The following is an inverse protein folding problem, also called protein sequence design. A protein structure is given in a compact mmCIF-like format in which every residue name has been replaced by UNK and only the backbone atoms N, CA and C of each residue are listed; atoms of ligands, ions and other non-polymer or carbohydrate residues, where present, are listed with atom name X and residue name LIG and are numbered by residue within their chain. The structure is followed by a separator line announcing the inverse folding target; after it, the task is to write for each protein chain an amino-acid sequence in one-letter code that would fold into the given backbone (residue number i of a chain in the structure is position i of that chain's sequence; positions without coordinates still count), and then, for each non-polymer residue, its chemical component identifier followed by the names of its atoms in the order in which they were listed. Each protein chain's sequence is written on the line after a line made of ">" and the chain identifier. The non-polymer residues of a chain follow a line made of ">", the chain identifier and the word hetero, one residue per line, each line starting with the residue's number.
data_IF_315985569109
#
_entry.id   IF_315985569109
#
_cell.length_a   1.000
_cell.length_b   1.000
_cell.length_c   1.000
_cell.angle_alpha   90.00
_cell.angle_beta   90.00
_cell.angle_gamma   90.00
#
_symmetry.space_group_name_H-M   'P 1'
#
loop_
_entity.id
_entity.type
_entity.pdbx_description
1 polymer ?
#
# COMPACT_ATOMS: atom_id res chain seq x y z
N UNK A 1 -3.55 9.70 -42.73
CA UNK A 1 -3.58 11.13 -41.84
C UNK A 1 -4.88 11.33 -41.32
N UNK A 2 -5.00 11.51 -40.66
CA UNK A 2 -6.38 11.13 -39.55
C UNK A 2 -6.67 12.71 -39.85
N UNK A 3 -8.27 13.06 -39.50
CA UNK A 3 -9.23 13.93 -39.34
C UNK A 3 -8.87 14.43 -37.70
N UNK A 4 -9.39 15.45 -37.40
CA UNK A 4 -9.78 15.68 -35.79
C UNK A 4 -10.57 14.86 -35.06
N UNK A 5 -11.67 14.51 -35.90
CA UNK A 5 -12.66 13.74 -35.34
C UNK A 5 -12.47 12.52 -35.59
N UNK A 6 -11.26 11.63 -36.42
CA UNK A 6 -10.64 10.47 -36.27
C UNK A 6 -10.06 10.14 -35.25
N UNK A 7 -9.29 11.48 -34.64
CA UNK A 7 -8.82 11.43 -33.13
C UNK A 7 -9.51 11.60 -32.01
N UNK A 8 -10.48 12.29 -31.79
CA UNK A 8 -11.70 12.46 -31.03
C UNK A 8 -12.32 11.03 -31.23
N UNK A 9 -12.79 10.43 -31.83
CA UNK A 9 -13.40 8.95 -31.74
C UNK A 9 -12.59 8.27 -31.31
N UNK A 10 -11.46 7.72 -31.41
CA UNK A 10 -10.77 6.96 -31.21
C UNK A 10 -9.84 6.90 -29.55
N UNK A 11 -9.73 8.02 -28.47
CA UNK A 11 -9.67 8.58 -27.47
C UNK A 11 -10.63 7.94 -26.59
N UNK A 12 -10.08 7.06 -25.02
CA UNK A 12 -10.74 6.64 -24.48
C UNK A 12 -11.74 6.70 -23.37
N UNK A 13 -12.05 7.97 -22.95
CA UNK A 13 -13.21 8.92 -22.44
C UNK A 13 -13.41 10.29 -22.65
N UNK A 14 -14.81 10.52 -22.99
CA UNK A 14 -15.38 11.97 -23.23
C UNK A 14 -14.63 13.06 -22.81
N UNK A 15 -14.04 12.80 -21.40
CA UNK A 15 -13.53 13.93 -20.99
C UNK A 15 -11.85 14.42 -21.29
N UNK A 16 -11.36 12.93 -21.88
CA UNK A 16 -10.37 13.20 -22.70
C UNK A 16 -10.43 13.52 -24.03
N UNK A 17 -11.64 13.58 -24.68
CA UNK A 17 -11.82 13.79 -26.49
C UNK A 17 -12.39 15.27 -26.53
N UNK A 18 -12.00 16.35 -25.68
CA UNK A 18 -12.43 17.52 -26.23
C UNK A 18 -10.97 18.60 -26.45
N UNK A 19 -10.86 19.25 -27.36
CA UNK A 19 -9.62 19.94 -27.98
C UNK A 19 -10.25 21.40 -27.90
N UNK A 20 -9.13 22.22 -27.86
CA UNK A 20 -9.46 24.15 -28.18
C UNK A 20 -8.86 23.89 -29.86
N UNK A 21 -9.74 24.85 -30.34
CA UNK A 21 -8.99 25.73 -31.47
C UNK A 21 -8.20 26.23 -31.16
N UNK A 22 -6.88 26.29 -31.67
CA UNK A 22 -5.46 27.55 -31.67
C UNK A 22 -5.47 28.25 -32.66
N UNK A 23 -6.21 27.89 -34.26
CA UNK A 23 -6.09 28.52 -35.33
C UNK A 23 -6.41 30.02 -34.70
N UNK A 24 -6.34 30.79 -35.82
CA UNK A 24 -6.53 32.12 -35.18
C UNK A 24 -7.86 33.07 -35.46
N UNK A 25 -8.84 32.58 -36.47
CA UNK A 25 -9.98 32.39 -37.03
C UNK A 25 -10.86 31.67 -36.34
N UNK A 26 -10.66 30.56 -34.88
CA UNK A 26 -11.47 30.03 -33.92
C UNK A 26 -10.76 30.01 -32.69
N UNK A 27 -10.01 31.22 -32.08
CA UNK A 27 -9.13 30.78 -31.24
C UNK A 27 -10.21 30.60 -30.08
N UNK A 28 -9.39 29.68 -29.30
CA UNK A 28 -10.27 29.09 -28.05
C UNK A 28 -11.63 29.13 -28.11
N UNK A 29 -12.00 27.94 -29.26
CA UNK A 29 -13.29 27.31 -29.26
C UNK A 29 -13.31 26.22 -28.73
N UNK A 30 -13.95 25.54 -28.13
CA UNK A 30 -14.31 24.41 -27.89
C UNK A 30 -14.90 23.48 -29.04
N UNK A 31 -13.88 22.25 -29.35
CA UNK A 31 -14.44 21.12 -30.13
C UNK A 31 -14.70 19.66 -28.73
N UNK A 32 -16.04 19.61 -28.70
CA UNK A 32 -16.29 18.62 -27.83
C UNK A 32 -17.93 18.01 -28.32
N UNK A 33 -17.18 16.96 -29.59
CA UNK A 33 -18.26 15.92 -29.51
C UNK A 33 -19.48 14.82 -29.37
N UNK A 34 -18.71 15.00 -28.01
CA UNK A 34 -19.33 13.91 -27.28
C UNK A 34 -19.46 14.64 -25.61
N UNK A 35 -19.73 15.79 -25.63
CA UNK A 35 -20.64 16.50 -24.56
C UNK A 35 -19.51 16.45 -22.94
N UNK A 36 -18.06 15.75 -23.20
CA UNK A 36 -17.26 15.49 -22.62
C UNK A 36 -17.45 17.01 -21.14
N UNK A 37 -17.77 18.02 -21.94
CA UNK A 37 -17.33 19.23 -20.60
C UNK A 37 -19.03 18.84 -19.45
N UNK A 38 -19.92 18.59 -19.98
CA UNK A 38 -21.21 17.84 -18.88
C UNK A 38 -20.64 16.70 -17.90
N UNK A 39 -20.14 15.91 -18.93
CA UNK A 39 -19.12 14.29 -17.77
C UNK A 39 -18.55 15.03 -16.60
N UNK A 40 -17.28 15.62 -17.43
CA UNK A 40 -16.42 15.94 -16.20
C UNK A 40 -17.24 17.19 -15.25
N UNK A 41 -18.10 18.02 -15.91
CA UNK A 41 -19.04 18.72 -14.70
C UNK A 41 -19.25 17.58 -13.39
N UNK A 42 -20.24 17.06 -13.98
CA UNK A 42 -21.12 15.58 -13.50
C UNK A 42 -20.20 14.65 -12.97
N UNK A 43 -18.64 14.54 -13.00
CA UNK A 43 -17.97 13.65 -12.44
C UNK A 43 -18.11 12.34 -13.05
N UNK A 44 -18.18 11.87 -14.30
CA UNK A 44 -18.79 10.90 -15.17
C UNK A 44 -17.57 10.32 -15.86
N UNK A 45 -17.01 8.95 -15.69
CA UNK A 45 -15.98 8.27 -16.85
C UNK A 45 -17.26 7.45 -17.70
N UNK A 46 -17.01 7.93 -19.16
CA UNK A 46 -18.02 7.30 -20.01
C UNK A 46 -16.90 7.42 -21.40
N UNK A 47 -17.13 6.52 -22.58
CA UNK A 47 -16.50 6.12 -23.18
C UNK A 47 -16.86 6.96 -24.50
N UNK A 48 -16.58 7.61 -25.70
CA UNK A 48 -16.94 8.45 -26.38
C UNK A 48 -17.89 7.78 -27.44
N UNK A 49 -17.69 6.66 -27.78
CA UNK A 49 -18.16 5.69 -28.93
C UNK A 49 -18.81 4.61 -27.59
N UNK A 50 -19.33 3.12 -28.53
CA UNK A 50 -19.52 2.09 -27.59
C UNK A 50 -18.14 1.36 -26.74
N UNK A 51 -18.65 1.77 -25.50
CA UNK A 51 -17.23 0.79 -24.51
C UNK A 51 -16.64 -0.27 -25.24
N UNK A 52 -17.36 -1.40 -25.43
CA UNK A 52 -17.12 -2.52 -26.21
C UNK A 52 -16.03 -2.71 -27.33
N UNK A 53 -16.08 -1.45 -28.10
CA UNK A 53 -15.42 -1.32 -29.24
C UNK A 53 -14.06 -0.57 -28.65
N UNK A 54 -14.37 0.50 -27.52
CA UNK A 54 -13.31 1.20 -27.47
C UNK A 54 -12.06 0.11 -26.24
N UNK A 55 -12.38 -0.81 -25.51
CA UNK A 55 -11.86 -1.04 -24.71
C UNK A 55 -11.62 -2.67 -25.13
N UNK A 56 -12.28 -2.82 -26.60
CA UNK A 56 -11.71 -4.42 -27.44
C UNK A 56 -10.47 -3.90 -27.91
N UNK A 57 -10.29 -2.53 -28.39
CA UNK A 57 -9.02 -2.02 -29.42
C UNK A 57 -7.69 -1.61 -28.47
N UNK A 58 -7.93 -1.24 -27.37
CA UNK A 58 -6.83 -1.08 -26.50
C UNK A 58 -7.53 -1.85 -25.02
N UNK A 59 -7.03 -2.77 -24.37
CA UNK A 59 -7.81 -3.14 -23.06
C UNK A 59 -6.87 -2.74 -21.81
N UNK A 60 -6.05 -2.10 -21.81
CA UNK A 60 -5.02 -1.23 -21.02
C UNK A 60 -6.44 0.25 -20.60
N UNK A 61 -6.81 0.49 -21.35
CA UNK A 61 -7.88 1.12 -21.27
C UNK A 61 -9.10 0.74 -20.38
N UNK A 62 -9.35 -0.09 -20.11
CA UNK A 62 -10.26 -0.59 -18.67
C UNK A 62 -9.65 -0.22 -17.20
N UNK A 63 -8.01 -0.63 -17.37
CA UNK A 63 -7.51 -0.04 -16.20
C UNK A 63 -7.54 1.52 -16.07
N UNK A 64 -7.60 2.27 -17.08
CA UNK A 64 -7.44 3.91 -16.98
C UNK A 64 -8.86 4.47 -16.61
N UNK A 65 -9.96 3.59 -17.06
CA UNK A 65 -10.79 3.62 -16.55
C UNK A 65 -11.14 3.59 -14.98
N UNK A 66 -10.78 2.59 -14.49
CA UNK A 66 -10.75 2.81 -13.01
C UNK A 66 -9.75 3.42 -12.85
N UNK A 67 -8.83 3.50 -13.04
CA UNK A 67 -7.35 5.06 -12.25
C UNK A 67 -8.50 6.09 -12.43
N UNK A 68 -8.74 6.73 -13.43
CA UNK A 68 -9.04 8.11 -13.76
C UNK A 68 -10.53 7.99 -12.88
N UNK A 69 -11.27 6.72 -12.58
CA UNK A 69 -12.25 6.96 -11.54
C UNK A 69 -12.14 7.09 -9.91
N UNK A 70 -10.99 6.52 -9.71
CA UNK A 70 -9.77 6.41 -8.24
C UNK A 70 -9.54 7.65 -8.39
N UNK A 71 -8.82 8.48 -9.51
CA UNK A 71 -8.13 9.60 -9.09
C UNK A 71 -8.66 10.72 -9.13
N UNK A 72 -9.70 10.98 -10.07
CA UNK A 72 -10.96 12.56 -10.11
C UNK A 72 -11.93 12.29 -9.41
N UNK A 73 -12.27 11.10 -8.28
CA UNK A 73 -13.20 10.65 -7.61
C UNK A 73 -14.84 10.69 -8.55
N UNK A 74 -14.76 10.60 -10.00
CA UNK A 74 -15.74 10.05 -10.35
C UNK A 74 -16.42 8.86 -10.49
N UNK A 75 -17.80 9.07 -10.78
CA UNK A 75 -18.41 7.33 -11.23
C UNK A 75 -18.00 7.24 -12.51
N UNK A 76 -18.09 5.68 -12.70
CA UNK A 76 -17.79 5.46 -13.77
C UNK A 76 -19.19 4.96 -14.63
N UNK A 77 -19.83 5.79 -15.59
CA UNK A 77 -21.50 5.84 -16.13
C UNK A 77 -21.40 3.80 -16.43
N UNK A 78 -23.09 3.29 -16.49
CA UNK A 78 -23.10 2.07 -16.23
C UNK A 78 -22.81 1.38 -17.10
N UNK A 79 -23.30 1.56 -18.37
CA UNK A 79 -22.91 0.79 -19.44
C UNK A 79 -21.29 0.91 -19.67
N UNK A 80 -21.01 1.87 -19.62
CA UNK A 80 -19.27 1.72 -19.26
C UNK A 80 -18.39 0.73 -18.47
N UNK A 81 -19.12 0.29 -17.32
CA UNK A 81 -18.91 -0.35 -15.92
C UNK A 81 -19.45 -1.67 -16.90
N UNK A 82 -20.59 -2.26 -17.16
CA UNK A 82 -20.75 -3.14 -17.62
C UNK A 82 -20.10 -3.67 -18.83
N UNK A 83 -19.80 -2.87 -19.76
CA UNK A 83 -18.29 -3.13 -20.61
C UNK A 83 -17.12 -3.48 -20.16
N UNK A 84 -16.78 -3.18 -18.83
CA UNK A 84 -15.48 -3.69 -18.49
C UNK A 84 -15.63 -4.86 -17.55
N UNK A 85 -16.53 -5.51 -17.35
CA UNK A 85 -17.00 -7.08 -16.80
C UNK A 85 -17.07 -7.93 -17.95
N UNK A 86 -17.55 -7.48 -19.33
CA UNK A 86 -17.90 -8.53 -20.63
C UNK A 86 -16.27 -8.36 -20.90
N UNK A 87 -15.68 -7.47 -21.05
CA UNK A 87 -14.24 -7.62 -21.69
C UNK A 87 -12.64 -7.54 -20.47
N UNK A 88 -13.55 -7.94 -19.73
CA UNK A 88 -12.34 -8.21 -18.66
C UNK A 88 -11.45 -9.41 -18.83
N UNK A 89 -11.24 -10.18 -19.34
CA UNK A 89 -10.77 -11.27 -19.98
C UNK A 89 -9.28 -10.84 -21.34
N UNK A 90 -9.77 -9.85 -21.51
CA UNK A 90 -9.04 -9.00 -22.96
C UNK A 90 -7.73 -8.49 -22.37
N UNK A 91 -7.85 -8.20 -21.03
CA UNK A 91 -6.60 -7.82 -20.08
C UNK A 91 -5.29 -8.53 -20.02
N UNK A 92 -5.55 -10.13 -20.19
CA UNK A 92 -4.90 -11.00 -20.70
C UNK A 92 -3.70 -10.89 -21.79
N UNK A 93 -3.86 -9.66 -22.65
CA UNK A 93 -3.07 -9.47 -24.14
C UNK A 93 -2.22 -8.54 -23.83
N UNK A 94 -2.44 -7.54 -22.86
CA UNK A 94 -1.76 -6.23 -22.23
C UNK A 94 -0.55 -6.56 -21.62
N UNK A 95 0.67 -6.06 -21.72
CA UNK A 95 1.41 -6.72 -20.68
C UNK A 95 2.06 -6.32 -19.51
N UNK A 96 2.34 -7.09 -18.54
CA UNK A 96 2.38 -6.80 -17.13
C UNK A 96 2.80 -5.72 -16.87
N UNK A 97 3.84 -5.14 -17.69
CA UNK A 97 4.68 -3.35 -16.48
C UNK A 97 3.72 -2.68 -17.28
N UNK A 98 2.78 -2.24 -18.14
CA UNK A 98 1.51 -1.74 -18.70
C UNK A 98 0.28 -1.88 -17.49
N UNK A 99 0.34 -2.66 -16.80
CA UNK A 99 -1.12 -3.02 -15.62
C UNK A 99 -0.14 -2.52 -14.88
N UNK A 100 0.70 -3.10 -14.48
CA UNK A 100 1.72 -2.13 -13.17
C UNK A 100 1.57 -1.09 -12.70
N UNK A 101 2.00 0.14 -14.36
CA UNK A 101 2.41 1.23 -14.32
C UNK A 101 0.89 1.60 -13.97
N UNK A 102 -0.19 1.19 -14.30
CA UNK A 102 -1.64 1.73 -13.97
C UNK A 102 -2.16 1.34 -12.72
N UNK A 103 -1.78 0.32 -11.86
CA UNK A 103 -1.95 -0.04 -10.23
C UNK A 103 -1.25 0.98 -9.51
N UNK A 104 0.02 1.53 -9.76
CA UNK A 104 0.88 2.41 -9.20
C UNK A 104 0.14 3.51 -9.38
N UNK A 105 -0.50 3.83 -10.21
CA UNK A 105 -1.03 5.27 -10.35
C UNK A 105 -2.30 4.75 -9.45
N UNK A 106 -2.91 3.84 -9.57
CA UNK A 106 -4.42 4.08 -8.46
C UNK A 106 -4.19 4.42 -6.91
N UNK A 107 -2.55 3.27 -6.50
CA UNK A 107 -2.28 2.73 -5.76
C UNK A 107 -1.57 4.34 -4.74
N UNK A 108 -1.25 5.47 -5.66
CA UNK A 108 -0.80 6.64 -5.87
C UNK A 108 -1.79 7.88 -4.98
N UNK A 109 -3.41 7.81 -5.69
CA UNK A 109 -4.36 8.03 -5.32
C UNK A 109 -4.48 8.58 -3.85
N UNK A 110 -5.24 9.58 -2.98
CA UNK A 110 -5.94 9.98 -2.38
C UNK A 110 -6.76 8.69 -1.09
N UNK A 111 -7.01 8.26 -2.20
CA UNK A 111 -7.95 6.79 -1.70
C UNK A 111 -7.99 5.44 -2.46
N UNK A 112 -7.19 5.10 -2.66
CA UNK A 112 -6.72 3.82 -3.30
C UNK A 112 -7.94 2.30 -3.42
N UNK A 113 -8.25 2.56 -2.47
CA UNK A 113 -9.64 1.62 -2.16
C UNK A 113 -10.51 1.72 -3.03
N UNK A 114 -10.92 3.16 -3.86
CA UNK A 114 -11.97 3.28 -4.44
C UNK A 114 -11.43 2.71 -6.31
N UNK A 115 -10.07 2.72 -6.24
CA UNK A 115 -10.02 2.14 -7.50
C UNK A 115 -9.90 0.29 -7.31
N UNK A 116 -9.25 -0.13 -6.18
CA UNK A 116 -9.49 -1.54 -5.86
C UNK A 116 -10.35 -2.07 -6.06
N UNK A 117 -11.96 -1.57 -5.15
CA UNK A 117 -13.24 -1.81 -5.29
C UNK A 117 -13.80 -1.60 -6.90
N UNK A 118 -13.30 -0.91 -7.49
CA UNK A 118 -14.13 -1.08 -8.69
C UNK A 118 -13.43 -2.46 -9.44
N UNK A 119 -12.04 -2.48 -9.30
CA UNK A 119 -11.01 -3.59 -10.24
C UNK A 119 -11.66 -4.81 -9.81
N UNK A 120 -12.18 -5.36 -8.57
CA UNK A 120 -12.24 -6.31 -7.63
C UNK A 120 -14.23 -6.63 -8.04
N UNK A 121 -14.99 -5.12 -8.28
CA UNK A 121 -16.64 -5.59 -8.80
C UNK A 121 -17.11 -5.85 -10.60
N UNK A 122 -15.68 -5.41 -11.00
CA UNK A 122 -16.00 -5.25 -12.38
C UNK A 122 -15.03 -7.02 -12.97
N UNK A 123 -14.47 -7.36 -11.87
CA UNK A 123 -13.94 -8.73 -12.50
C UNK A 123 -12.37 -8.77 -12.89
N UNK A 124 -11.74 -6.96 -13.46
CA UNK A 124 -10.37 -7.13 -13.41
C UNK A 124 -9.66 -7.73 -12.25
N UNK A 125 -9.63 -7.93 -11.03
CA UNK A 125 -9.18 -7.58 -9.73
C UNK A 125 -8.72 -9.52 -9.69
N UNK A 126 -9.54 -10.18 -10.08
CA UNK A 126 -9.62 -11.68 -10.13
C UNK A 126 -8.53 -11.99 -11.02
N UNK A 127 -8.28 -11.53 -11.85
CA UNK A 127 -7.28 -11.79 -13.30
C UNK A 127 -6.08 -10.95 -12.97
N UNK A 128 -6.02 -10.25 -12.29
CA UNK A 128 -4.86 -9.19 -12.15
C UNK A 128 -4.19 -10.20 -10.96
N UNK A 129 -4.75 -9.94 -9.29
CA UNK A 129 -4.12 -10.44 -8.36
C UNK A 129 -4.87 -11.16 -7.62
N UNK A 130 -5.29 -12.59 -8.15
CA UNK A 130 -6.10 -13.26 -7.34
C UNK A 130 -5.99 -13.29 -6.20
N UNK A 131 -4.74 -13.82 -5.45
CA UNK A 131 -4.97 -13.76 -4.20
C UNK A 131 -5.39 -12.39 -3.43
N UNK A 132 -5.06 -11.12 -3.76
CA UNK A 132 -6.13 -10.11 -2.91
C UNK A 132 -7.71 -10.19 -3.20
N UNK A 133 -8.16 -10.67 -4.46
CA UNK A 133 -9.79 -11.15 -4.80
C UNK A 133 -9.91 -12.23 -3.63
N UNK A 134 -9.20 -12.78 -3.43
CA UNK A 134 -9.66 -14.22 -2.60
C UNK A 134 -9.49 -14.06 -1.09
N UNK A 135 -9.25 -12.70 -0.77
CA UNK A 135 -9.57 -12.54 0.45
C UNK A 135 -11.21 -11.88 0.92
N UNK A 136 -11.84 -11.76 -0.32
CA UNK A 136 -13.17 -11.49 0.05
C UNK A 136 -14.36 -12.76 -0.08
N UNK A 137 -13.76 -13.65 0.53
CA UNK A 137 -14.35 -15.17 0.63
C UNK A 137 -14.50 -14.67 2.39
N UNK A 138 -15.66 -15.33 2.97
CA UNK A 138 -15.92 -15.06 3.57
C UNK A 138 -16.89 -16.64 4.22
N UNK A 139 -16.07 -17.29 5.27
CA UNK A 139 -17.08 -18.47 5.41
C UNK A 139 -17.70 -18.14 6.80
N UNK A 140 -18.58 -18.70 7.23
CA UNK A 140 -19.38 -19.45 8.13
C UNK A 140 -19.03 -20.64 8.63
N UNK A 141 -19.08 -20.81 10.26
CA UNK A 141 -18.92 -22.30 10.32
C UNK A 141 -19.43 -22.66 11.77
N UNK A 142 -20.77 -23.50 12.25
CA UNK A 142 -21.18 -23.29 13.34
C UNK A 142 -21.33 -21.95 14.15
N UNK A 143 -22.39 -21.04 13.14
CA UNK A 143 -22.55 -19.82 13.49
C UNK A 143 -21.53 -19.04 13.69
N UNK A 144 -20.02 -19.09 13.54
CA UNK A 144 -18.88 -17.96 13.58
C UNK A 144 -18.81 -18.03 12.22
N UNK A 145 -18.43 -16.37 11.53
CA UNK A 145 -17.52 -16.29 10.32
C UNK A 145 -16.51 -15.43 10.96
N UNK A 146 -15.65 -15.08 9.90
CA UNK A 146 -14.69 -14.54 10.19
C UNK A 146 -14.95 -12.94 9.32
N UNK A 147 -14.18 -12.42 9.72
CA UNK A 147 -14.02 -10.91 9.09
C UNK A 147 -13.65 -10.73 7.77
N UNK A 148 -14.28 -10.14 7.07
CA UNK A 148 -14.43 -9.97 5.42
C UNK A 148 -12.30 -9.57 5.28
N UNK A 149 -11.38 -10.10 4.83
CA UNK A 149 -10.53 -9.47 5.16
C UNK A 149 -9.92 -8.48 3.80
N UNK A 150 -10.83 -8.65 2.88
CA UNK A 150 -10.45 -7.70 1.29
C UNK A 150 -11.16 -6.14 2.39
N UNK A 151 -12.05 -5.95 2.26
CA UNK A 151 -12.86 -5.00 3.04
C UNK A 151 -11.46 -4.02 3.79
N UNK A 152 -11.29 -4.88 4.94
CA UNK A 152 -10.39 -4.50 5.73
C UNK A 152 -8.77 -4.25 5.28
N UNK A 153 -8.32 -4.82 4.52
CA UNK A 153 -7.27 -4.69 3.86
C UNK A 153 -7.33 -3.08 3.32
N UNK A 154 -8.22 -3.19 2.21
CA UNK A 154 -8.42 -1.27 1.81
C UNK A 154 -8.48 -0.54 2.71
N UNK A 155 -9.52 -0.62 4.09
CA UNK A 155 -9.40 0.30 4.47
C UNK A 155 -7.93 0.58 5.39
N UNK A 156 -6.94 -0.51 5.18
CA UNK A 156 -5.63 -0.30 5.82
C UNK A 156 -4.52 0.35 4.74
N UNK A 157 -4.83 -0.05 3.77
CA UNK A 157 -4.29 1.07 2.44
C UNK A 157 -4.86 2.56 2.52
N UNK A 158 -5.75 2.70 2.59
CA UNK A 158 -6.32 4.38 3.01
C UNK A 158 -6.07 4.85 4.37
N UNK A 159 -5.68 4.16 5.39
CA UNK A 159 -5.33 4.66 6.71
C UNK A 159 -3.37 4.77 6.41
N UNK A 160 -2.92 4.06 5.47
CA UNK A 160 -1.05 4.35 5.39
C UNK A 160 -1.43 5.56 4.54
N UNK A 161 -2.16 5.32 3.56
CA UNK A 161 -2.23 6.27 2.19
C UNK A 161 -2.53 8.18 2.66
N UNK A 162 -3.60 8.16 3.84
CA UNK A 162 -3.36 9.73 4.92
C UNK A 162 -2.40 9.97 5.46
N UNK A 163 -1.51 9.33 5.52
CA UNK A 163 -0.24 9.49 6.46
C UNK A 163 1.28 9.43 5.85
N UNK A 164 1.62 8.91 4.49
CA UNK A 164 2.66 8.33 4.08
C UNK A 164 2.31 8.38 2.26
N UNK A 165 3.02 9.03 1.42
CA UNK A 165 3.23 9.07 0.23
C UNK A 165 4.29 7.56 0.12
N UNK A 166 4.53 7.28 0.15
CA UNK A 166 5.98 5.73 0.40
C UNK A 166 4.61 4.86 -0.32
N UNK A 167 5.07 4.67 -1.95
CA UNK A 167 4.54 3.83 -2.67
C UNK A 167 4.35 2.04 -2.38
N UNK A 168 5.52 2.11 -1.65
CA UNK A 168 6.07 0.40 -1.33
C UNK A 168 5.36 0.14 -0.09
N UNK A 169 5.53 1.31 0.90
CA UNK A 169 4.38 0.99 1.78
C UNK A 169 2.72 0.47 1.91
N UNK A 170 2.44 1.57 0.82
CA UNK A 170 1.09 1.25 0.05
C UNK A 170 0.96 -0.32 0.11
N UNK A 171 1.75 -0.38 -1.03
CA UNK A 171 1.59 -1.98 -1.16
C UNK A 171 1.85 -3.07 0.01
N UNK A 172 2.75 -2.98 0.89
CA UNK A 172 2.91 -3.69 1.69
C UNK A 172 1.08 -3.52 2.21
N UNK A 173 1.08 -3.04 2.94
CA UNK A 173 -0.97 -2.39 3.26
C UNK A 173 -1.41 -3.24 2.28
N UNK A 174 -0.91 -3.26 1.45
CA UNK A 174 -1.78 -4.22 0.48
C UNK A 174 -2.44 -5.74 0.46
N UNK A 175 -1.31 -6.15 0.89
CA UNK A 175 -0.16 -7.61 0.64
C UNK A 175 -0.04 -8.04 2.60
N UNK A 176 -0.44 -7.36 3.38
CA UNK A 176 0.03 -7.21 4.67
C UNK A 176 -1.12 -8.77 5.40
N UNK A 177 -2.10 -8.89 4.82
CA UNK A 177 -2.97 -9.98 5.24
C UNK A 177 -3.22 -10.97 4.09
N UNK A 178 -2.56 -10.96 3.10
CA UNK A 178 -2.72 -11.86 1.70
C UNK A 178 -2.31 -13.95 1.86
N UNK A 179 -1.36 -14.10 3.55
CA UNK A 179 -1.25 -15.30 3.87
C UNK A 179 -2.25 -15.73 4.54
N UNK A 180 -3.48 -14.77 4.87
CA UNK A 180 -4.60 -15.83 5.19
C UNK A 180 -5.50 -16.42 4.82
N UNK A 181 -5.47 -16.45 3.37
CA UNK A 181 -5.94 -17.17 2.08
C UNK A 181 -5.54 -18.77 2.81
N UNK A 182 -3.56 -18.64 2.48
CA UNK A 182 -3.45 -19.89 2.92
C UNK A 182 -3.24 -20.66 4.35
N UNK A 183 -3.11 -19.65 5.05
CA UNK A 183 -3.17 -20.10 6.63
C UNK A 183 -4.39 -20.37 7.25
N UNK A 184 -5.83 -19.86 6.70
CA UNK A 184 -6.94 -20.20 7.65
C UNK A 184 -7.09 -21.26 7.62
N UNK A 185 -7.38 -22.31 9.00
CA UNK A 185 -8.02 -23.20 9.50
C UNK A 185 -9.37 -22.87 10.53
N UNK A 186 -9.88 -23.78 11.10
CA UNK A 186 -10.83 -24.00 11.80
C UNK A 186 -10.34 -25.07 12.80
N UNK A 187 -10.56 -24.27 14.20
CA UNK A 187 -10.26 -24.71 15.47
C UNK A 187 -11.37 -25.47 16.26
N UNK A 188 -12.29 -26.19 16.48
CA UNK A 188 -13.36 -26.15 17.00
C UNK A 188 -13.14 -25.39 18.26
N UNK A 189 -12.24 -25.48 19.02
CA UNK A 189 -12.42 -24.86 20.30
C UNK A 189 -12.53 -23.24 20.09
N UNK A 190 -11.84 -22.47 19.25
CA UNK A 190 -11.73 -21.39 19.17
C UNK A 190 -12.24 -20.55 17.61
N UNK A 191 -12.82 -21.33 16.54
CA UNK A 191 -13.15 -20.74 15.17
C UNK A 191 -12.05 -21.01 14.28
N UNK A 192 -11.90 -19.55 13.37
CA UNK A 192 -11.08 -19.78 12.83
C UNK A 192 -10.20 -18.57 12.85
N UNK A 193 -8.93 -19.67 12.28
CA UNK A 193 -7.79 -19.32 12.96
C UNK A 193 -6.61 -18.78 11.82
N UNK A 194 -5.80 -18.23 11.60
CA UNK A 194 -5.12 -17.53 10.68
C UNK A 194 -3.51 -17.46 10.88
N UNK A 195 -2.96 -18.54 12.14
CA UNK A 195 -1.32 -18.52 12.84
C UNK A 195 -0.59 -18.12 11.36
N UNK A 196 0.59 -18.22 11.28
CA UNK A 196 1.62 -17.61 10.83
C UNK A 196 1.22 -16.89 9.47
N UNK A 197 0.23 -16.08 9.18
CA UNK A 197 -0.21 -15.82 8.08
C UNK A 197 0.58 -14.18 7.55
N UNK A 198 1.48 -13.41 8.68
CA UNK A 198 2.40 -12.98 8.10
C UNK A 198 3.78 -13.83 7.16
N UNK A 199 4.03 -14.53 7.96
CA UNK A 199 5.35 -15.22 7.03
C UNK A 199 5.10 -16.12 6.10
N UNK A 200 3.72 -16.59 5.98
CA UNK A 200 2.89 -16.98 4.90
C UNK A 200 3.15 -16.56 3.91
N UNK A 201 2.53 -15.09 4.15
CA UNK A 201 2.59 -13.83 3.29
C UNK A 201 3.57 -13.36 2.46
N UNK A 202 4.59 -13.22 3.51
CA UNK A 202 6.06 -12.60 3.05
C UNK A 202 6.43 -13.80 1.92
N UNK A 203 6.36 -15.06 2.18
CA UNK A 203 6.58 -15.78 0.90
C UNK A 203 6.00 -15.79 -0.48
N UNK A 204 4.87 -14.88 -0.19
CA UNK A 204 4.32 -15.18 -1.39
C UNK A 204 4.34 -14.26 -2.33
N UNK A 205 5.08 -12.64 -1.70
CA UNK A 205 5.84 -11.70 -2.04
C UNK A 205 6.05 -11.78 -3.49
N UNK A 206 7.53 -12.38 -3.22
CA UNK A 206 8.23 -12.58 -4.77
C UNK A 206 7.54 -13.20 -5.76
N UNK A 207 6.83 -14.16 -5.44
CA UNK A 207 5.98 -14.55 -7.05
C UNK A 207 4.80 -13.85 -7.43
N UNK A 208 4.33 -13.02 -6.34
CA UNK A 208 3.13 -12.13 -6.67
C UNK A 208 4.26 -11.17 -7.67
N UNK A 209 5.10 -10.48 -7.47
CA UNK A 209 5.94 -9.31 -7.57
C UNK A 209 6.64 -9.52 -9.13
N UNK A 210 6.65 -10.61 -9.15
CA UNK A 210 7.49 -11.66 -10.22
C UNK A 210 6.11 -11.43 -11.37
N UNK A 211 5.25 -12.13 -11.39
CA UNK A 211 4.04 -12.39 -11.81
C UNK A 211 3.23 -10.85 -12.54
N UNK A 212 3.27 -10.04 -11.21
CA UNK A 212 2.65 -8.88 -11.69
C UNK A 212 3.82 -7.66 -12.43
N UNK A 213 5.08 -7.74 -12.29
CA UNK A 213 6.03 -7.34 -13.27
C UNK A 213 6.25 -5.49 -12.49
N UNK A 214 6.28 -5.96 -11.20
CA UNK A 214 6.82 -5.13 -9.97
C UNK A 214 8.28 -5.27 -10.13
N UNK A 215 8.82 -4.13 -9.26
CA UNK A 215 10.61 -4.55 -9.11
C UNK A 215 10.64 -5.80 -8.00
N UNK A 216 11.48 -6.26 -8.42
CA UNK A 216 12.31 -7.53 -8.02
C UNK A 216 13.62 -7.24 -7.33
N UNK A 217 14.17 -5.92 -6.90
CA UNK A 217 15.03 -5.23 -5.92
C UNK A 217 15.12 -4.83 -4.36
N UNK A 218 15.35 -3.85 -3.90
CA UNK A 218 15.41 -3.78 -2.74
C UNK A 218 13.41 -3.34 -2.13
N UNK A 219 13.09 -2.88 -3.23
CA UNK A 219 11.33 -2.55 -3.08
C UNK A 219 10.45 -3.66 -2.61
N UNK A 220 10.93 -4.89 -3.63
CA UNK A 220 10.54 -6.16 -2.69
C UNK A 220 10.78 -6.79 -1.59
N UNK A 221 11.77 -6.35 -1.16
CA UNK A 221 12.47 -7.00 0.08
C UNK A 221 12.24 -6.31 1.30
N UNK A 222 11.71 -5.02 0.91
CA UNK A 222 11.14 -4.09 1.93
C UNK A 222 9.37 -4.55 1.82
N UNK A 223 9.06 -4.54 1.08
CA UNK A 223 7.22 -5.17 1.02
C UNK A 223 7.36 -6.52 1.32
N UNK A 224 8.12 -7.50 1.08
CA UNK A 224 8.46 -8.81 2.16
C UNK A 224 8.45 -8.66 3.77
N UNK A 225 9.38 -7.95 3.82
CA UNK A 225 9.51 -7.54 5.54
C UNK A 225 8.63 -6.67 6.45
N UNK A 226 8.01 -6.17 5.76
CA UNK A 226 7.00 -5.26 6.17
C UNK A 226 5.71 -6.05 6.39
N UNK A 227 5.48 -7.21 5.48
CA UNK A 227 4.34 -8.23 5.15
C UNK A 227 4.63 -9.14 6.85
N UNK A 228 6.13 -9.47 6.46
CA UNK A 228 6.48 -10.59 7.87
C UNK A 228 6.60 -10.00 9.05
N UNK A 229 6.86 -8.61 9.21
CA UNK A 229 7.08 -8.12 10.71
C UNK A 229 5.93 -7.16 10.92
N UNK A 230 4.46 -7.43 10.39
CA UNK A 230 3.61 -6.65 10.83
C UNK A 230 2.22 -6.55 12.19
N UNK A 231 2.92 -8.41 12.45
CA UNK A 231 2.25 -8.68 13.54
C UNK A 231 3.01 -8.81 15.15
N UNK A 232 4.26 -7.80 14.82
CA UNK A 232 5.72 -7.90 15.91
C UNK A 232 4.96 -7.02 16.71
N UNK A 233 5.05 -5.53 16.59
CA UNK A 233 4.37 -4.28 17.10
C UNK A 233 3.21 -4.58 17.83
N UNK A 234 2.23 -5.44 17.56
CA UNK A 234 1.29 -5.78 17.92
C UNK A 234 1.11 -6.84 18.97
N UNK A 235 1.88 -8.19 19.13
CA UNK A 235 1.91 -8.39 19.76
C UNK A 235 2.77 -8.07 21.38
N UNK A 236 4.24 -7.27 20.77
CA UNK A 236 4.78 -6.93 21.66
C UNK A 236 3.82 -5.48 22.79
N UNK A 237 2.78 -4.88 22.06
CA UNK A 237 1.89 -4.01 22.54
C UNK A 237 1.01 -4.72 23.33
N UNK A 238 0.60 -6.36 22.67
CA UNK A 238 -0.40 -6.51 24.14
C UNK A 238 0.19 -7.08 25.33
N UNK A 239 1.14 -7.86 25.43
CA UNK A 239 2.09 -8.30 26.42
C UNK A 239 3.17 -7.12 27.12
N UNK A 240 3.42 -7.12 28.18
CA UNK A 240 4.63 -6.68 28.54
C UNK A 240 5.79 -6.14 28.15
N UNK A 241 5.63 -4.89 27.42
CA UNK A 241 6.87 -4.12 26.91
C UNK A 241 8.11 -4.19 27.27
N UNK A 242 8.93 -5.02 27.00
CA UNK A 242 10.16 -5.48 27.33
C UNK A 242 11.17 -5.06 26.65
N UNK A 243 12.20 -4.07 27.21
CA UNK A 243 13.39 -3.79 26.46
C UNK A 243 13.92 -4.81 25.16
N UNK A 244 14.10 -5.80 25.66
CA UNK A 244 14.65 -6.74 24.70
C UNK A 244 13.64 -7.05 23.34
N UNK A 245 12.44 -6.98 23.79
CA UNK A 245 11.19 -7.00 22.71
C UNK A 245 11.39 -6.33 21.48
N UNK A 246 11.67 -4.97 22.30
CA UNK A 246 11.60 -3.72 21.46
C UNK A 246 13.14 -3.67 20.67
N UNK A 247 14.24 -4.10 21.58
CA UNK A 247 15.35 -4.01 20.66
C UNK A 247 15.54 -5.52 19.65
N UNK A 248 14.82 -6.55 20.08
CA UNK A 248 14.52 -7.16 18.60
C UNK A 248 13.98 -6.80 17.68
N UNK A 249 12.90 -6.29 17.98
CA UNK A 249 11.89 -5.30 16.93
C UNK A 249 12.45 -4.16 16.11
N UNK A 250 13.53 -3.79 16.78
CA UNK A 250 14.28 -2.35 16.21
C UNK A 250 15.37 -2.93 15.01
N UNK A 251 16.12 -3.98 15.67
CA UNK A 251 17.43 -5.07 14.70
C UNK A 251 16.87 -5.72 13.40
N UNK A 252 15.45 -6.26 13.66
CA UNK A 252 15.17 -6.66 12.62
C UNK A 252 14.08 -6.05 11.35
N UNK A 253 13.72 -4.97 11.90
CA UNK A 253 13.26 -3.74 11.27
C UNK A 253 14.15 -2.73 10.25
N UNK A 254 15.49 -2.43 11.57
CA UNK A 254 16.04 -1.29 11.33
C UNK A 254 15.77 -0.37 10.71
N UNK A 255 15.70 0.61 9.64
CA UNK A 255 15.88 1.84 9.49
C UNK A 255 14.12 1.95 8.85
N UNK A 256 13.37 1.09 8.31
CA UNK A 256 12.04 0.76 7.95
C UNK A 256 11.28 0.78 9.70
N UNK A 257 12.00 0.83 10.68
CA UNK A 257 10.98 1.14 11.85
C UNK A 257 9.70 2.00 12.31
N UNK A 258 10.07 3.18 11.52
CA UNK A 258 8.78 3.85 11.56
C UNK A 258 7.41 3.81 10.71
N UNK A 259 8.14 3.08 9.32
CA UNK A 259 7.35 2.53 8.26
C UNK A 259 6.35 1.35 9.14
N UNK A 260 7.17 0.64 9.72
CA UNK A 260 6.35 -0.66 10.43
C UNK A 260 5.99 -0.53 10.82
N UNK A 261 5.99 0.44 11.99
CA UNK A 261 5.19 1.26 13.03
C UNK A 261 3.88 1.70 12.76
N UNK A 262 3.46 2.42 11.32
CA UNK A 262 2.68 3.15 10.57
C UNK A 262 2.05 1.89 10.13
N UNK A 263 2.36 1.38 9.65
CA UNK A 263 1.63 -0.19 9.33
C UNK A 263 0.44 -0.77 9.99
N UNK A 264 1.01 -1.14 11.30
CA UNK A 264 0.77 -1.58 12.72
C UNK A 264 -0.59 -0.88 12.87
N UNK A 265 -0.18 0.30 13.03
CA UNK A 265 -1.45 1.42 13.77
C UNK A 265 -2.51 1.66 12.43
N UNK A 266 -1.92 1.80 11.20
CA UNK A 266 -3.14 1.95 10.33
C UNK A 266 -3.89 0.50 10.08
N UNK A 267 -3.54 -1.09 10.83
CA UNK A 267 -4.12 -2.02 10.91
C UNK A 267 -5.22 -2.20 11.88
N UNK A 268 -4.95 -1.01 12.95
CA UNK A 268 -6.16 -0.89 14.15
C UNK A 268 -7.78 -0.17 13.40
N UNK A 269 -8.38 -0.91 12.77
CA UNK A 269 -9.58 -0.85 12.34
C UNK A 269 -10.54 -1.16 13.23
N UNK A 270 -10.91 -1.28 14.29
CA UNK A 270 -11.73 -1.44 15.25
C UNK A 270 -12.69 -0.29 15.43
N UNK A 271 -14.13 -1.11 15.32
CA UNK A 271 -15.34 -0.11 15.48
C UNK A 271 -15.65 0.15 17.10
N UNK A 272 -14.62 -0.32 17.58
CA UNK A 272 -14.70 -0.12 19.39
C UNK A 272 -13.93 0.19 19.58
N UNK A 273 -14.51 1.96 20.18
CA UNK A 273 -13.33 3.16 20.61
C UNK A 273 -12.48 2.72 21.67
N UNK A 274 -13.17 2.10 22.75
CA UNK A 274 -12.18 1.93 23.79
C UNK A 274 -10.89 0.80 23.67
N UNK A 275 -11.46 -0.03 22.72
CA UNK A 275 -10.42 -1.39 22.22
C UNK A 275 -9.40 0.05 21.33
N UNK A 276 -9.46 0.16 20.19
CA UNK A 276 -8.87 1.25 19.53
C UNK A 276 -8.15 2.35 20.18
N UNK A 277 -8.53 3.32 20.66
CA UNK A 277 -8.21 3.89 21.96
C UNK A 277 -6.68 3.24 23.02
N UNK A 278 -6.63 2.04 23.35
CA UNK A 278 -6.38 1.11 24.18
C UNK A 278 -4.85 0.99 23.01
N UNK A 279 -5.07 0.07 22.07
CA UNK A 279 -3.84 -0.15 21.35
C UNK A 279 -2.96 1.23 20.69
N UNK A 280 -3.78 2.08 20.74
CA UNK A 280 -3.26 3.62 20.33
C UNK A 280 -2.28 3.58 21.27
N UNK A 281 -2.53 3.94 22.65
CA UNK A 281 -1.87 4.14 23.71
C UNK A 281 -1.01 3.34 23.92
N UNK A 282 -1.00 1.69 23.74
CA UNK A 282 -0.04 0.84 23.77
C UNK A 282 1.28 0.84 22.77
N UNK A 283 0.70 1.82 21.27
CA UNK A 283 1.55 1.96 20.46
C UNK A 283 2.89 3.10 20.59
N UNK A 284 2.34 4.22 21.45
CA UNK A 284 2.61 4.95 21.40
C UNK A 284 3.60 4.57 22.78
N UNK A 285 3.71 4.08 23.87
CA UNK A 285 4.35 3.24 24.47
C UNK A 285 5.85 2.52 23.82
N UNK A 286 5.35 2.02 22.79
CA UNK A 286 6.45 1.49 22.01
C UNK A 286 6.96 2.04 21.32
N UNK A 287 6.28 3.50 20.88
CA UNK A 287 7.01 4.50 20.08
C UNK A 287 8.09 5.05 21.48
N UNK A 288 7.72 5.55 22.33
CA UNK A 288 8.25 6.26 23.50
C UNK A 288 9.73 4.97 23.82
N UNK A 289 9.75 3.64 24.03
CA UNK A 289 10.82 2.95 24.14
C UNK A 289 11.52 2.62 23.00
N UNK A 290 10.88 2.88 21.65
CA UNK A 290 12.02 2.49 20.96
C UNK A 290 12.89 3.95 20.47
N UNK A 291 12.67 5.34 20.83
CA UNK A 291 13.23 6.36 21.11
C UNK A 291 14.30 6.38 22.13
N UNK A 292 13.84 6.24 23.36
CA UNK A 292 14.61 6.24 24.47
C UNK A 292 15.72 4.32 23.89
N UNK A 293 15.71 3.57 23.27
CA UNK A 293 16.45 2.34 23.38
C UNK A 293 17.57 3.23 22.22
N UNK A 294 16.75 3.97 21.06
CA UNK A 294 17.76 4.65 20.35
C UNK A 294 18.91 5.44 20.54
N UNK A 295 18.48 6.66 21.49
CA UNK A 295 18.98 7.42 22.48
C UNK A 295 20.07 6.44 23.27
N UNK A 296 20.17 5.50 24.16
CA UNK A 296 20.60 5.11 24.51
C UNK A 296 21.75 3.98 23.88
N UNK A 297 21.42 3.51 23.23
CA UNK A 297 22.49 3.21 22.29
C UNK A 297 23.45 3.85 21.62
N UNK A 298 22.86 5.06 20.81
CA UNK A 298 23.83 6.08 20.46
C UNK A 298 24.44 6.60 21.25
N UNK A 299 24.50 6.84 22.73
CA UNK A 299 24.84 7.48 23.82
C UNK A 299 26.47 6.16 23.74
N UNK A 300 26.39 5.05 24.29
CA UNK A 300 26.99 4.00 24.33
C UNK A 300 27.95 3.76 23.21
N UNK A 301 27.42 4.34 21.98
CA UNK A 301 28.42 4.21 20.64
C UNK A 301 28.94 5.20 20.60
N UNK A 302 28.90 6.74 21.35
CA UNK A 302 29.70 7.66 21.04
C UNK A 302 31.20 7.34 22.47
N UNK A 303 32.02 7.05 21.18
CA UNK A 303 33.18 6.81 22.16
C UNK A 303 34.17 7.76 22.18
N UNK A 304 34.54 8.43 22.97
CA UNK A 304 35.82 9.42 23.42
C UNK A 304 36.25 9.73 22.55
N UNK A 305 36.23 11.02 21.92
CA UNK A 305 37.22 11.33 20.86
C UNK A 305 38.39 11.06 21.03
N UNK A 306 39.08 11.11 22.33
CA UNK A 306 40.19 10.40 23.01
C UNK A 306 40.30 9.26 23.94
N UNK A 307 41.10 8.23 23.40
CA UNK A 307 40.78 7.24 24.44
C UNK A 307 41.98 7.50 25.30
N UNK A 308 41.90 6.29 26.60
CA UNK A 308 42.51 6.40 27.68
C UNK A 308 44.73 6.13 27.15
N UNK A 309 44.89 5.40 26.29
CA UNK A 309 46.60 5.45 25.74
C UNK A 309 46.58 7.53 25.50
N UNK A 310 45.73 8.05 24.84
CA UNK A 310 45.82 9.37 24.05
C UNK A 310 46.34 10.10 25.82
N UNK A 311 45.21 9.61 26.29
CA UNK A 311 45.11 10.77 27.77
C UNK A 311 46.47 10.74 28.48
N UNK A 312 46.46 9.59 28.67
CA UNK A 312 48.03 9.08 29.17
C UNK A 312 49.46 9.73 28.37
N UNK A 313 49.25 9.82 27.12
CA UNK A 313 50.36 10.35 26.27
C UNK A 313 50.01 11.80 26.52
N UNK A 314 48.90 12.94 26.54
CA UNK A 314 48.76 13.53 26.58
C UNK A 314 49.09 14.84 28.29
N UNK A 315 48.66 13.67 28.99
CA UNK A 315 48.77 14.44 30.12
C UNK A 315 50.11 13.82 30.88
N UNK A 316 50.94 12.79 30.43
CA UNK A 316 51.94 12.34 30.95
C UNK A 316 51.75 11.39 32.03
N UNK A 317 50.91 10.63 32.23
CA UNK A 317 50.12 9.98 33.55
C UNK A 317 50.14 8.18 32.84
N UNK A 318 50.90 8.19 33.97
CA UNK A 318 50.82 6.31 33.99
C UNK A 318 48.90 5.40 34.56
N UNK A 319 49.07 4.29 33.83
CA UNK A 319 47.74 3.64 34.53
C UNK A 319 47.36 3.98 35.68
N UNK A 320 46.18 4.50 35.66
CA UNK A 320 45.82 4.91 37.13
C UNK A 320 44.25 5.65 36.99
N UNK A 321 43.78 5.39 38.28
CA UNK A 321 42.72 5.72 38.90
C UNK A 321 42.62 7.55 37.81
N UNK A 322 43.16 8.17 37.93
CA UNK A 322 42.69 9.63 37.36
C UNK A 322 42.95 9.64 35.92
N UNK A 323 43.21 8.74 35.02
CA UNK A 323 42.61 8.50 33.96
C UNK A 323 41.36 7.77 33.64
N UNK A 324 41.00 7.05 34.74
CA UNK A 324 39.37 7.06 34.47
C UNK A 324 38.41 7.94 34.62
N UNK A 325 39.19 8.87 35.68
CA UNK A 325 38.49 10.19 35.54
C UNK A 325 38.19 10.81 34.54
N UNK A 326 39.44 11.29 33.86
CA UNK A 326 39.41 12.22 33.09
C UNK A 326 38.31 11.85 31.37
N UNK A 327 38.47 10.12 31.74
CA UNK A 327 37.62 9.77 30.75
C UNK A 327 36.33 9.73 31.17
N UNK A 328 35.86 9.63 32.11
CA UNK A 328 34.34 10.45 32.17
C UNK A 328 33.65 11.63 31.98
N UNK A 329 34.35 12.42 31.78
CA UNK A 329 34.16 13.60 31.70
C UNK A 329 34.54 13.82 29.95
N UNK A 330 34.99 13.24 28.87
CA UNK A 330 35.03 13.31 27.63
C UNK A 330 34.23 12.51 26.98
#
# INVERSE_FOLDING_TARGET
>A
DGTLEDDQNRRDFTINAMAVCLNKARFGELVDPFDGIYDLEDGIIRTPLDPDITFSDDPLRMMRCVRFSAQLKFFIDEETFDALGRNAERIKIVSGERIADELNKIMKTDQPSRGFVELHRCGLLQLIIPELAALDIVETRNGKAHKNNFYHTLEVVDNVAKRSDNLWLRWAALFHDVGKTRSKRWEPAIGWTFHNHNYVGAKMIPAIFRRMKLPMDAKMKYVEKMVDLHMRPIVIADEEVTDSAVRRLLNDAGDDIDDLMMLCEADITSKNEVRKKRFLENFRMVREKLTDLKERDYKRLLQPVIDGNEIMQIFNLQPSREVGVLKQYL
#
